data_IF_157061956679
#
_entry.id   IF_157061956679
#
_cell.length_a   1.000
_cell.length_b   1.000
_cell.length_c   1.000
_cell.angle_alpha   90.00
_cell.angle_beta   90.00
_cell.angle_gamma   90.00
#
_symmetry.space_group_name_H-M   'P 1'
#
loop_
_entity.id
_entity.type
_entity.pdbx_description
1 polymer ?
#
# COMPACT_ATOMS: atom_id res chain seq x y z
N UNK A 1 18.33 -24.25 -27.74
CA UNK A 1 19.11 -23.28 -26.74
C UNK A 1 17.93 -22.53 -25.76
N UNK A 2 17.99 -23.55 -24.89
CA UNK A 2 17.65 -23.89 -23.10
C UNK A 2 17.38 -21.57 -22.46
N UNK A 3 16.27 -20.94 -22.80
CA UNK A 3 16.18 -20.04 -22.19
C UNK A 3 16.74 -20.21 -20.66
N UNK A 4 17.43 -19.80 -19.71
CA UNK A 4 17.41 -19.87 -18.46
C UNK A 4 15.77 -19.14 -17.73
N UNK A 5 15.73 -19.80 -16.96
CA UNK A 5 14.17 -19.14 -16.47
C UNK A 5 14.56 -17.82 -15.50
N UNK A 6 13.79 -16.79 -16.07
CA UNK A 6 14.11 -15.33 -15.40
C UNK A 6 13.79 -16.05 -13.64
N UNK A 7 15.20 -15.04 -13.01
CA UNK A 7 14.95 -15.00 -11.52
C UNK A 7 13.34 -14.34 -11.30
N UNK A 8 12.32 -14.89 -9.85
CA UNK A 8 11.29 -14.53 -9.74
C UNK A 8 11.69 -12.86 -9.26
N UNK A 9 10.56 -11.92 -9.35
CA UNK A 9 10.69 -10.32 -8.92
C UNK A 9 11.09 -10.62 -7.47
N UNK A 10 11.83 -9.77 -6.87
CA UNK A 10 11.76 -9.05 -5.64
C UNK A 10 10.44 -8.93 -4.65
N UNK A 11 9.87 -8.78 -3.86
CA UNK A 11 8.61 -8.24 -3.13
C UNK A 11 8.64 -6.52 -3.58
N UNK A 12 9.64 -5.96 -3.80
CA UNK A 12 9.72 -4.35 -4.03
C UNK A 12 9.59 -4.14 -5.33
N UNK A 13 10.34 -4.83 -6.60
CA UNK A 13 9.90 -5.14 -7.64
C UNK A 13 8.32 -5.42 -8.09
N UNK A 14 7.69 -6.29 -7.49
CA UNK A 14 6.53 -6.98 -7.76
C UNK A 14 5.61 -5.13 -7.08
N UNK A 15 6.17 -4.70 -5.96
CA UNK A 15 4.62 -3.56 -5.82
C UNK A 15 5.00 -2.48 -6.68
N UNK A 16 6.58 -1.72 -7.23
CA UNK A 16 6.93 -1.25 -7.73
C UNK A 16 5.81 -1.31 -9.49
N UNK A 17 5.98 -2.90 -10.10
CA UNK A 17 5.24 -3.09 -10.98
C UNK A 17 3.68 -2.81 -10.85
N UNK A 18 3.09 -2.97 -9.39
CA UNK A 18 1.60 -3.04 -9.44
C UNK A 18 1.27 -1.73 -9.40
N UNK A 19 1.87 -0.78 -8.76
CA UNK A 19 1.93 0.65 -8.86
C UNK A 19 2.04 1.18 -10.52
N UNK A 20 3.21 0.52 -11.01
CA UNK A 20 3.55 1.34 -12.11
C UNK A 20 2.43 1.17 -13.45
N UNK A 21 1.57 -0.30 -12.91
CA UNK A 21 0.72 -1.08 -14.08
C UNK A 21 -0.55 -0.20 -13.59
N UNK A 22 -1.54 0.14 -12.22
CA UNK A 22 -2.22 0.93 -11.88
C UNK A 22 -1.84 2.70 -12.19
N UNK A 23 -0.88 3.01 -12.24
CA UNK A 23 -0.82 4.71 -12.24
C UNK A 23 -0.29 4.68 -13.92
N UNK A 24 0.01 4.16 -15.08
CA UNK A 24 0.10 3.87 -16.13
C UNK A 24 -1.31 4.64 -16.94
N UNK A 25 -1.02 5.33 -17.90
CA UNK A 25 -2.12 6.01 -18.61
C UNK A 25 -2.65 5.35 -19.30
N UNK A 26 -1.95 4.30 -19.43
CA UNK A 26 -2.84 2.91 -20.56
C UNK A 26 -3.59 1.98 -19.80
N UNK A 27 -3.92 2.33 -18.38
CA UNK A 27 -4.89 1.90 -17.48
C UNK A 27 -5.81 2.60 -17.77
N UNK A 28 -6.67 1.64 -18.11
CA UNK A 28 -8.65 2.25 -18.18
C UNK A 28 -8.91 3.29 -16.78
N UNK A 29 -9.60 4.30 -17.66
CA UNK A 29 -9.79 5.05 -16.55
C UNK A 29 -11.11 4.06 -15.29
N UNK A 30 -11.78 3.88 -16.38
CA UNK A 30 -13.07 3.18 -15.72
C UNK A 30 -12.67 1.94 -15.17
N UNK A 31 -11.33 1.45 -14.69
CA UNK A 31 -11.21 0.21 -14.41
C UNK A 31 -10.40 0.47 -12.97
N UNK A 32 -9.26 2.07 -13.23
CA UNK A 32 -8.91 2.26 -12.29
C UNK A 32 -9.89 2.87 -11.15
N UNK A 33 -10.99 3.37 -11.45
CA UNK A 33 -12.02 3.89 -11.41
C UNK A 33 -12.71 2.54 -9.95
N UNK A 34 -12.72 1.56 -10.44
CA UNK A 34 -13.48 0.09 -9.94
C UNK A 34 -12.12 -0.35 -8.69
N UNK A 35 -11.18 -0.30 -8.92
CA UNK A 35 -10.36 -0.30 -7.96
C UNK A 35 -10.33 0.39 -6.94
N UNK A 36 -10.24 1.91 -7.04
CA UNK A 36 -10.77 3.22 -5.97
C UNK A 36 -11.60 2.73 -5.16
N UNK A 37 -12.65 2.21 -5.79
CA UNK A 37 -13.94 2.18 -4.78
C UNK A 37 -14.09 0.94 -3.91
N UNK A 38 -13.10 -0.18 -4.56
CA UNK A 38 -13.41 -1.53 -3.41
C UNK A 38 -12.87 -1.04 -1.98
N UNK A 39 -13.21 -1.82 -1.11
CA UNK A 39 -13.43 -1.93 0.56
C UNK A 39 -13.05 -3.26 0.90
N UNK A 40 -12.06 -3.24 1.80
CA UNK A 40 -11.77 -4.80 2.16
C UNK A 40 -13.12 -5.82 2.99
N UNK A 41 -13.28 -6.60 2.90
CA UNK A 41 -14.37 -7.42 3.68
C UNK A 41 -15.75 -7.33 2.88
N UNK A 42 -15.84 -6.51 1.67
CA UNK A 42 -16.85 -6.36 0.76
C UNK A 42 -16.35 -7.14 -0.40
N UNK A 43 -17.82 -7.52 -1.18
CA UNK A 43 -17.75 -8.22 -2.51
C UNK A 43 -16.96 -7.31 -3.14
N UNK A 44 -16.13 -8.00 -3.83
CA UNK A 44 -15.11 -7.46 -4.62
C UNK A 44 -15.67 -7.61 -6.56
N UNK A 45 -15.35 -6.74 -6.91
CA UNK A 45 -16.04 -6.75 -8.37
C UNK A 45 -15.12 -7.75 -9.02
N UNK A 46 -15.67 -8.58 -10.37
CA UNK A 46 -14.87 -9.40 -11.38
C UNK A 46 -13.61 -9.02 -12.18
N UNK A 47 -13.66 -7.75 -11.81
CA UNK A 47 -12.11 -7.15 -12.26
C UNK A 47 -11.13 -6.80 -11.59
N UNK A 48 -11.62 -7.28 -9.96
CA UNK A 48 -10.49 -7.24 -9.57
C UNK A 48 -9.85 -8.77 -9.45
N UNK A 49 -10.42 -9.35 -9.63
CA UNK A 49 -10.32 -10.91 -10.09
C UNK A 49 -9.29 -11.22 -11.33
N UNK A 50 -9.78 -10.43 -12.52
CA UNK A 50 -9.49 -10.29 -13.49
C UNK A 50 -7.50 -9.72 -13.17
N UNK A 51 -7.49 -8.21 -12.49
CA UNK A 51 -6.47 -7.63 -12.39
C UNK A 51 -5.34 -8.34 -11.59
N UNK A 52 -5.92 -9.31 -10.35
CA UNK A 52 -5.28 -10.25 -9.19
C UNK A 52 -4.31 -11.23 -10.19
N UNK A 53 -5.27 -12.20 -10.48
CA UNK A 53 -4.38 -13.19 -11.34
C UNK A 53 -3.47 -12.98 -12.56
N UNK A 54 -3.38 -11.42 -13.29
CA UNK A 54 -2.38 -11.06 -13.97
C UNK A 54 -1.13 -10.66 -13.51
N UNK A 55 -0.98 -9.92 -12.09
CA UNK A 55 -0.55 -9.07 -11.54
C UNK A 55 -0.03 -9.23 -10.10
N UNK A 56 -0.86 -9.84 -9.39
CA UNK A 56 -0.74 -10.14 -7.53
C UNK A 56 0.71 -11.51 -7.47
N UNK A 57 0.83 -11.63 -7.13
CA UNK A 57 1.68 -12.36 -6.71
C UNK A 57 0.85 -14.05 -6.56
N UNK A 58 1.66 -14.99 -6.42
CA UNK A 58 1.32 -16.22 -6.43
C UNK A 58 0.63 -16.15 -4.62
N UNK A 59 -0.58 -16.79 -3.86
CA UNK A 59 -0.97 -17.08 -2.83
C UNK A 59 -2.07 -15.18 -2.54
N UNK A 60 -1.62 -14.47 -3.10
CA UNK A 60 -2.63 -13.63 -2.96
C UNK A 60 -3.96 -13.71 -2.17
N UNK A 61 -4.32 -14.59 -2.64
CA UNK A 61 -5.89 -15.08 -1.98
C UNK A 61 -5.99 -15.29 -0.56
N UNK A 62 -4.85 -15.64 -0.17
CA UNK A 62 -4.55 -16.05 1.49
C UNK A 62 -4.77 -14.91 2.45
N UNK A 63 -4.68 -13.91 1.35
CA UNK A 63 -4.47 -12.65 2.15
C UNK A 63 -4.96 -11.39 1.37
N UNK A 64 -6.49 -12.04 0.73
CA UNK A 64 -7.10 -11.03 -0.18
C UNK A 64 -7.66 -9.64 0.50
N UNK A 65 -8.13 -9.57 1.84
CA UNK A 65 -8.55 -8.32 2.26
C UNK A 65 -7.21 -7.28 2.13
N UNK A 66 -5.83 -8.00 2.80
CA UNK A 66 -4.59 -7.00 2.34
C UNK A 66 -4.70 -6.62 1.30
N UNK A 67 -4.37 -7.44 0.21
CA UNK A 67 -4.23 -6.71 -1.18
C UNK A 67 -5.41 -6.27 -1.75
N UNK A 68 -6.60 -6.33 -1.43
CA UNK A 68 -7.73 -5.59 -1.78
C UNK A 68 -6.97 -3.79 -1.41
N UNK A 69 -6.55 -3.93 0.02
CA UNK A 69 -6.46 -2.48 0.91
C UNK A 69 -4.80 -1.69 -0.32
N UNK A 70 -4.30 -2.55 -0.42
CA UNK A 70 -3.17 -2.56 -1.24
C UNK A 70 -3.29 -2.23 -2.49
N UNK A 71 -4.15 -2.72 -3.41
CA UNK A 71 -4.47 -2.32 -4.78
C UNK A 71 -5.40 -0.85 -4.51
N UNK A 72 -6.46 -0.85 -4.23
CA UNK A 72 -7.47 0.06 -3.63
C UNK A 72 -6.37 1.23 -3.41
N UNK A 73 -5.74 1.35 -2.44
CA UNK A 73 -4.93 2.84 -2.17
C UNK A 73 -3.92 2.96 -3.23
N UNK A 74 -2.92 1.90 -3.84
CA UNK A 74 -2.61 2.62 -5.12
C UNK A 74 -3.36 3.11 -5.79
N UNK A 75 -4.58 2.67 -6.22
CA UNK A 75 -5.66 3.19 -7.12
C UNK A 75 -6.02 4.78 -6.62
N UNK A 76 -6.28 5.04 -5.51
CA UNK A 76 -6.67 6.10 -4.69
C UNK A 76 -5.88 7.20 -5.04
N UNK A 77 -4.27 7.00 -5.32
CA UNK A 77 -2.95 8.00 -5.37
C UNK A 77 -2.52 7.98 -6.85
N UNK A 78 -3.03 7.17 -7.19
CA UNK A 78 -2.94 7.40 -9.18
C UNK A 78 -3.32 8.83 -9.54
N UNK A 79 -2.34 9.76 -10.34
CA UNK A 79 -0.96 8.67 -10.94
C UNK A 79 0.46 8.71 -10.72
N UNK A 80 0.33 9.33 -9.38
CA UNK A 80 2.31 9.04 -8.93
C UNK A 80 1.69 8.23 -7.32
N UNK A 81 1.18 7.61 -7.41
CA UNK A 81 0.96 6.57 -5.71
C UNK A 81 2.45 6.14 -5.22
N UNK A 82 3.30 5.88 -6.17
CA UNK A 82 5.05 5.13 -5.50
C UNK A 82 5.79 6.43 -5.79
N UNK A 83 6.43 6.40 -4.37
CA UNK A 83 7.61 7.17 -4.13
C UNK A 83 8.84 6.12 -3.52
N UNK A 84 9.68 5.39 -3.77
CA UNK A 84 10.55 4.44 -3.58
C UNK A 84 11.30 4.97 -2.29
N UNK A 85 11.77 5.97 -2.33
CA UNK A 85 13.09 7.04 -1.52
C UNK A 85 11.48 7.46 0.25
N UNK A 86 10.62 7.42 -0.37
CA UNK A 86 9.89 8.59 0.92
C UNK A 86 8.94 7.27 1.25
N UNK A 87 9.32 7.15 2.87
CA UNK A 87 9.08 6.10 3.65
C UNK A 87 7.10 6.84 4.24
N UNK A 88 6.72 5.51 4.82
CA UNK A 88 5.27 6.06 4.95
C UNK A 88 5.04 6.69 5.97
N UNK A 89 5.87 6.97 7.36
CA UNK A 89 5.77 7.76 8.40
C UNK A 89 6.41 8.97 8.28
N UNK A 90 7.48 9.13 7.31
CA UNK A 90 7.86 10.43 6.90
C UNK A 90 7.01 10.96 5.91
N UNK A 91 6.38 10.60 5.18
CA UNK A 91 5.08 11.33 4.21
C UNK A 91 3.75 11.53 5.09
N UNK A 92 3.46 10.58 6.26
CA UNK A 92 2.38 11.33 6.91
C UNK A 92 2.75 12.46 7.78
N UNK A 93 4.00 12.80 8.93
CA UNK A 93 4.40 13.44 9.33
C UNK A 93 4.33 15.02 8.47
N UNK A 94 5.25 14.91 6.82
CA UNK A 94 5.20 16.15 6.09
C UNK A 94 3.26 16.48 5.87
N UNK A 95 2.62 15.61 5.89
CA UNK A 95 1.52 16.05 5.65
C UNK A 95 0.52 16.60 6.31
N UNK A 96 1.02 16.25 8.01
CA UNK A 96 0.42 17.06 9.14
C UNK A 96 -0.32 15.52 9.26
N UNK A 97 0.16 14.91 9.43
CA UNK A 97 -1.32 13.66 9.93
C UNK A 97 -1.11 13.48 11.94
N UNK A 98 -1.92 13.68 12.61
CA UNK A 98 -1.49 13.77 14.09
C UNK A 98 -1.06 12.45 14.76
N UNK A 99 -0.02 12.90 15.78
CA UNK A 99 0.05 11.51 17.01
C UNK A 99 -1.33 10.58 17.04
N UNK A 100 -2.30 11.68 17.43
CA UNK A 100 -3.27 10.40 17.88
C UNK A 100 -4.26 9.52 16.58
N UNK A 101 -4.00 9.89 15.41
CA UNK A 101 -4.26 8.99 14.35
C UNK A 101 -2.89 8.13 13.87
N UNK A 102 -2.09 8.50 14.05
CA UNK A 102 -0.96 7.67 14.02
C UNK A 102 -0.77 6.22 15.36
N UNK A 103 -0.71 6.63 16.77
CA UNK A 103 -1.01 6.09 17.54
C UNK A 103 -1.94 4.86 17.35
N UNK A 104 -3.70 5.22 16.41
CA UNK A 104 -4.24 4.55 16.10
C UNK A 104 -4.12 3.57 15.20
N UNK A 105 -3.49 4.13 14.48
CA UNK A 105 -2.80 3.22 13.01
C UNK A 105 -1.65 1.89 13.47
N UNK A 106 -0.98 2.30 14.34
CA UNK A 106 -0.31 1.71 14.38
C UNK A 106 -1.10 0.17 15.68
N UNK A 107 -1.38 0.80 16.59
CA UNK A 107 -2.88 -0.26 17.41
C UNK A 107 -3.53 -1.06 17.33
N UNK A 108 -3.71 -1.10 16.19
CA UNK A 108 -4.74 -1.44 15.09
C UNK A 108 -4.99 -2.82 14.97
N UNK A 109 -5.39 -3.82 15.42
CA UNK A 109 -5.92 -5.22 14.78
C UNK A 109 -5.84 -5.39 13.13
N UNK A 110 -6.14 -6.59 12.67
CA UNK A 110 -5.79 -6.66 11.06
C UNK A 110 -6.87 -6.14 10.10
N UNK A 111 -8.34 -6.19 10.74
CA UNK A 111 -9.59 -5.31 10.16
C UNK A 111 -9.33 -3.56 10.53
N UNK A 112 -9.40 -3.27 11.69
CA UNK A 112 -9.17 -2.29 11.49
C UNK A 112 -8.23 -1.06 10.95
N UNK A 113 -6.90 -2.08 11.26
CA UNK A 113 -6.04 -1.29 10.59
C UNK A 113 -5.74 -1.10 9.20
N UNK A 114 -6.20 -2.09 8.41
CA UNK A 114 -6.78 -2.12 6.87
C UNK A 114 -7.84 -0.48 6.49
N UNK A 115 -8.61 -0.56 7.62
CA UNK A 115 -9.43 0.62 7.60
C UNK A 115 -8.47 2.00 7.89
N UNK A 116 -8.07 1.82 9.05
CA UNK A 116 -7.17 2.84 9.34
C UNK A 116 -6.23 3.63 8.44
N UNK A 117 -5.74 2.44 7.22
CA UNK A 117 -4.97 2.69 6.61
C UNK A 117 -5.10 3.37 5.33
N UNK A 118 -6.40 2.48 5.15
CA UNK A 118 -7.31 3.52 4.00
C UNK A 118 -7.41 5.15 3.96
N UNK A 119 -8.12 5.17 5.41
CA UNK A 119 -8.24 6.80 5.84
C UNK A 119 -6.73 7.51 5.71
N UNK A 120 -5.88 6.90 5.90
CA UNK A 120 -4.28 7.72 5.92
C UNK A 120 -3.88 7.94 4.60
N UNK A 121 -4.22 6.73 3.60
CA UNK A 121 -3.72 7.11 2.19
C UNK A 121 -4.62 7.38 1.72
N UNK A 122 -6.47 8.24 2.20
CA UNK A 122 -7.04 8.66 1.35
C UNK A 122 -6.53 10.54 1.96
N UNK A 123 -5.77 10.26 3.16
CA UNK A 123 -5.50 12.18 3.55
C UNK A 123 -4.23 12.64 2.50
N UNK A 124 -3.06 11.55 2.53
CA UNK A 124 -1.98 11.49 1.83
C UNK A 124 -2.39 11.93 -0.03
N UNK A 125 -3.44 11.39 0.13
CA UNK A 125 -4.05 11.75 -1.69
C UNK A 125 -4.43 12.97 -1.28
N UNK A 126 -5.33 13.32 -1.08
CA UNK A 126 -5.71 14.83 -1.20
C UNK A 126 -5.30 15.70 -1.30
N UNK A 127 -3.64 15.53 -0.80
CA UNK A 127 -2.25 16.41 -0.71
C UNK A 127 -1.26 15.96 -1.75
N UNK A 128 -1.69 15.22 -2.55
CA UNK A 128 -0.53 14.33 -3.68
C UNK A 128 0.36 14.25 -3.33
N UNK A 129 0.61 13.25 -1.96
CA UNK A 129 2.01 12.98 -1.07
C UNK A 129 2.13 11.44 -1.33
N UNK A 130 2.77 10.96 -2.78
CA UNK A 130 3.44 9.67 -2.76
C UNK A 130 3.82 8.97 -1.64
N UNK A 131 4.06 7.88 -1.29
CA UNK A 131 5.30 7.20 -0.49
C UNK A 131 5.64 6.08 -1.14
N UNK A 132 6.01 4.90 -0.33
CA UNK A 132 6.95 3.90 -0.97
C UNK A 132 5.82 2.43 -0.77
N UNK A 133 4.94 2.31 -1.75
CA UNK A 133 4.34 1.19 -1.09
C UNK A 133 4.43 -0.24 -0.91
N UNK A 134 6.17 -0.35 -1.16
CA UNK A 134 6.48 -1.63 -0.32
C UNK A 134 6.93 -1.68 1.24
N UNK A 135 6.86 -0.10 1.49
CA UNK A 135 6.23 0.16 3.43
C UNK A 135 4.91 -0.36 3.50
N UNK A 136 4.06 0.21 2.65
CA UNK A 136 1.99 -0.24 3.05
C UNK A 136 2.25 -1.68 3.03
N UNK A 137 2.77 -2.06 1.98
CA UNK A 137 2.47 -3.78 1.40
C UNK A 137 3.00 -4.88 3.10
N UNK A 138 4.14 -4.23 3.65
CA UNK A 138 4.63 -4.79 4.44
C UNK A 138 4.02 -4.81 5.52
N UNK A 139 3.39 -3.45 6.08
CA UNK A 139 2.41 -3.02 7.37
C UNK A 139 1.19 -3.55 6.93
N UNK A 140 0.56 -3.96 5.90
CA UNK A 140 -0.11 -4.97 5.70
C UNK A 140 -0.21 -6.44 6.52
N UNK A 141 0.94 -7.18 5.07
CA UNK A 141 1.15 -8.49 4.62
C UNK A 141 1.67 -9.17 5.79
N UNK A 142 2.13 -8.42 6.75
CA UNK A 142 3.26 -9.01 7.98
C UNK A 142 2.23 -9.51 8.80
N UNK A 143 2.49 -11.09 9.43
CA UNK A 143 1.54 -11.44 10.38
C UNK A 143 2.15 -11.72 11.48
N UNK A 144 3.50 -12.25 11.16
CA UNK A 144 4.57 -12.28 12.32
C UNK A 144 4.94 -11.03 13.48
N UNK A 145 4.53 -11.01 15.20
CA UNK A 145 4.14 -10.03 15.53
C UNK A 145 5.77 -9.07 15.83
N UNK A 146 6.47 -9.92 16.30
CA UNK A 146 8.06 -9.21 16.39
C UNK A 146 8.25 -8.27 15.18
N UNK A 147 8.09 -9.04 13.80
CA UNK A 147 8.73 -7.78 12.41
C UNK A 147 7.24 -6.76 12.31
N UNK A 148 6.21 -7.11 12.44
CA UNK A 148 5.92 -6.25 12.51
C UNK A 148 5.77 -4.80 13.48
N UNK A 149 6.26 -5.03 15.20
CA UNK A 149 6.59 -4.33 16.02
C UNK A 149 7.90 -3.51 15.25
N UNK A 150 8.99 -3.81 14.61
CA UNK A 150 9.78 -3.52 14.23
C UNK A 150 9.55 -3.00 12.87
N UNK A 151 8.52 -3.10 12.22
CA UNK A 151 7.84 -2.13 11.08
C UNK A 151 6.89 -0.85 12.17
N UNK A 152 6.24 -1.05 12.85
CA UNK A 152 5.69 0.13 13.64
C UNK A 152 7.01 1.21 14.51
N UNK A 153 8.10 0.50 14.88
CA UNK A 153 9.15 1.36 15.02
C UNK A 153 9.84 1.97 14.45
N UNK A 154 9.54 1.76 12.95
CA UNK A 154 10.39 2.13 11.35
C UNK A 154 9.72 3.51 11.82
N UNK A 155 8.32 2.97 11.04
CA UNK A 155 7.47 4.29 11.11
C UNK A 155 7.55 5.43 11.90
N UNK A 156 7.31 4.87 13.21
CA UNK A 156 6.89 5.72 14.25
C UNK A 156 8.66 6.86 14.16
N UNK A 157 9.13 6.46 14.06
CA UNK A 157 10.87 7.00 13.60
C UNK A 157 10.91 8.02 12.97
N UNK A 158 10.88 7.33 11.57
CA UNK A 158 10.50 7.85 10.33
C UNK A 158 9.31 9.43 10.39
N UNK A 159 8.29 9.13 11.30
CA UNK A 159 7.52 10.10 11.78
C UNK A 159 8.01 11.60 12.54
N UNK A 160 8.27 11.07 13.51
CA UNK A 160 9.10 11.57 14.64
C UNK A 160 10.47 12.51 14.04
N UNK A 161 11.35 11.89 13.08
CA UNK A 161 12.19 12.54 12.52
C UNK A 161 12.13 13.54 12.01
N UNK A 162 10.81 13.67 11.08
CA UNK A 162 10.47 14.10 10.35
C UNK A 162 9.79 15.72 11.14
N UNK A 163 9.12 15.68 11.64
CA UNK A 163 8.79 16.37 12.90
C UNK A 163 9.74 17.71 13.60
N UNK A 164 11.20 17.00 13.78
CA UNK A 164 11.85 17.32 14.85
C UNK A 164 12.75 18.31 13.74
N UNK A 165 12.63 18.15 12.39
CA UNK A 165 13.40 18.31 11.46
C UNK A 165 13.03 20.22 11.10
N UNK A 166 11.62 20.33 10.89
CA UNK A 166 11.03 21.16 10.90
C UNK A 166 10.90 22.43 12.06
#
# INVERSE_FOLDING_TARGET
MQTAPRPEPSFEQQIGRIAGIICSDRFATGERAALRRMTPGQPLPLYFYRFAFSHLPQGWEHAIDDWTTIVAGIALMSPNAHAPRIGLGGALAEAGYSDSRLERLLAADDEVRRTLFLRAVRFLAAQSKPFNWVEGARFLLTKDDDKRELLHLHLARDFYNKIDRE
#
